data_IF_332545453064
#
_entry.id   IF_332545453064
#
_cell.length_a   1.000
_cell.length_b   1.000
_cell.length_c   1.000
_cell.angle_alpha   90.00
_cell.angle_beta   90.00
_cell.angle_gamma   90.00
#
_symmetry.space_group_name_H-M   'P 1'
#
loop_
_entity.id
_entity.type
_entity.pdbx_description
1 polymer ?
#
# COMPACT_ATOMS: atom_id res chain seq x y z
N UNK A 1 12.83 -14.00 -4.35
CA UNK A 1 13.37 -13.63 -2.57
C UNK A 1 12.43 -12.90 -1.68
N UNK A 2 12.75 -13.02 -0.51
CA UNK A 2 12.19 -12.62 0.92
C UNK A 2 11.73 -11.11 0.35
N UNK A 3 10.45 -10.87 0.48
CA UNK A 3 9.56 -9.42 0.24
C UNK A 3 9.85 -8.76 1.42
N UNK A 4 10.64 -9.14 2.14
CA UNK A 4 10.86 -8.02 3.36
C UNK A 4 12.33 -7.32 3.38
N UNK A 5 12.84 -7.68 2.32
CA UNK A 5 13.98 -6.72 1.94
C UNK A 5 14.22 -5.66 1.37
N UNK A 6 12.50 -5.96 0.57
CA UNK A 6 11.94 -4.04 -0.23
C UNK A 6 11.72 -3.27 1.27
N UNK A 7 12.33 -1.98 1.36
CA UNK A 7 12.29 -1.11 2.00
C UNK A 7 10.87 -0.73 2.04
N UNK A 8 10.42 -0.12 3.34
CA UNK A 8 8.67 0.13 3.67
C UNK A 8 7.99 -1.21 3.79
N UNK A 9 7.75 -2.69 3.31
CA UNK A 9 7.31 -3.52 3.30
C UNK A 9 6.86 -4.49 4.50
N UNK A 10 8.18 -3.99 5.77
CA UNK A 10 7.90 -4.50 6.91
C UNK A 10 6.53 -3.46 7.65
N UNK A 11 6.78 -2.14 7.52
CA UNK A 11 6.31 -1.14 8.27
C UNK A 11 4.70 -1.14 7.60
N UNK A 12 4.93 -1.34 6.09
CA UNK A 12 3.49 -1.52 5.52
C UNK A 12 2.69 -2.33 5.56
N UNK A 13 3.18 -3.76 6.42
CA UNK A 13 2.47 -4.41 6.84
C UNK A 13 1.83 -4.94 8.17
N UNK A 14 2.84 -4.12 8.64
CA UNK A 14 2.10 -3.54 9.96
C UNK A 14 0.97 -2.25 10.27
N UNK A 15 1.20 -1.71 9.16
CA UNK A 15 -0.24 -0.42 9.10
C UNK A 15 -1.13 -1.30 8.71
N UNK A 16 -1.16 -1.81 7.37
CA UNK A 16 -2.30 -2.59 6.72
C UNK A 16 -2.85 -3.52 7.63
N UNK A 17 -2.38 -4.32 8.43
CA UNK A 17 -2.73 -5.15 9.32
C UNK A 17 -3.33 -4.81 10.48
N UNK A 18 -2.93 -3.47 11.11
CA UNK A 18 -3.81 -2.67 11.77
C UNK A 18 -4.74 -2.77 11.18
N UNK A 19 -4.63 -1.34 10.44
CA UNK A 19 -6.42 -1.11 9.04
C UNK A 19 -7.51 -2.17 9.03
N UNK A 20 -6.69 -3.75 8.89
CA UNK A 20 -7.88 -4.71 8.58
C UNK A 20 -8.52 -5.06 9.70
N UNK A 21 -7.20 -5.29 10.58
CA UNK A 21 -8.41 -5.83 12.23
C UNK A 21 -9.27 -4.63 12.94
N UNK A 22 -8.70 -3.08 12.72
CA UNK A 22 -9.70 -2.31 13.41
C UNK A 22 -10.84 -2.20 12.11
N UNK A 23 -11.14 -2.72 10.97
CA UNK A 23 -11.95 -2.85 10.35
C UNK A 23 -12.32 -1.17 9.48
N UNK A 24 -11.35 -0.80 9.66
CA UNK A 24 -10.85 0.45 8.62
C UNK A 24 -11.24 0.27 7.56
N UNK A 25 -11.79 1.49 6.83
CA UNK A 25 -12.17 1.41 4.74
C UNK A 25 -10.71 1.94 4.49
N UNK A 26 -10.40 0.56 3.16
CA UNK A 26 -9.18 1.21 2.63
C UNK A 26 -9.49 1.24 1.07
N UNK A 27 -8.94 2.59 0.49
CA UNK A 27 -9.26 2.71 -0.74
C UNK A 27 -7.58 2.54 -1.95
N UNK A 28 -7.97 1.69 -2.84
CA UNK A 28 -6.62 1.71 -3.50
C UNK A 28 -6.43 2.78 -4.69
N UNK A 29 -5.90 3.26 -4.73
CA UNK A 29 -5.38 4.22 -5.95
C UNK A 29 -4.83 3.63 -7.45
N UNK A 30 -5.15 3.28 -8.03
CA UNK A 30 -3.68 2.79 -9.02
C UNK A 30 -4.03 3.88 -10.65
N UNK A 31 -2.61 3.43 -11.19
CA UNK A 31 -3.08 3.91 -12.72
C UNK A 31 -4.24 2.87 -13.20
N UNK A 32 -4.19 3.71 -14.86
CA UNK A 32 -5.59 3.23 -15.51
C UNK A 32 -4.84 2.23 -16.58
N UNK A 33 -3.32 1.83 -16.63
CA UNK A 33 -3.42 1.03 -18.02
C UNK A 33 -3.09 -0.32 -17.12
N UNK A 34 -2.20 -1.44 -18.00
CA UNK A 34 -2.34 -2.98 -17.78
C UNK A 34 -1.87 -2.95 -16.34
N UNK A 35 -0.19 -2.26 -15.70
CA UNK A 35 0.09 -3.04 -14.69
C UNK A 35 -0.35 -1.77 -13.14
N UNK A 36 -1.24 -1.05 -13.84
CA UNK A 36 -1.94 -0.54 -12.39
C UNK A 36 -3.04 -1.52 -12.08
N UNK A 37 -4.02 -1.51 -13.62
CA UNK A 37 -4.98 -2.42 -13.12
C UNK A 37 -4.47 -3.92 -12.72
N UNK A 38 -3.76 -4.37 -12.94
CA UNK A 38 -3.45 -5.55 -12.33
C UNK A 38 -2.64 -5.57 -10.99
N UNK A 39 -2.18 -4.75 -10.86
CA UNK A 39 -1.68 -4.70 -9.13
C UNK A 39 -2.70 -4.34 -8.44
N UNK A 40 -4.22 -3.61 -8.97
CA UNK A 40 -5.31 -3.00 -8.28
C UNK A 40 -5.44 -4.29 -7.46
N UNK A 41 -6.01 -5.08 -9.17
CA UNK A 41 -6.14 -6.63 -8.32
C UNK A 41 -5.62 -7.48 -7.29
N UNK A 42 -4.50 -7.25 -7.58
CA UNK A 42 -3.61 -7.98 -6.68
C UNK A 42 -3.90 -7.79 -5.14
N UNK A 43 -3.70 -6.18 -5.06
CA UNK A 43 -3.84 -5.85 -3.85
C UNK A 43 -5.32 -5.84 -3.03
N UNK A 44 -6.49 -6.01 -3.96
CA UNK A 44 -7.75 -5.42 -3.38
C UNK A 44 -7.97 -7.83 -3.39
N UNK A 45 -7.66 -8.30 -4.10
CA UNK A 45 -7.87 -9.52 -3.96
C UNK A 45 -7.50 -10.28 -2.77
N UNK A 46 -6.19 -10.03 -2.60
CA UNK A 46 -5.36 -10.54 -1.05
C UNK A 46 -6.09 -9.43 0.21
N UNK A 47 -6.78 -8.63 -0.10
CA UNK A 47 -7.08 -7.57 1.31
C UNK A 47 -8.67 -7.86 1.98
N UNK A 48 -9.17 -7.96 0.80
CA UNK A 48 -10.71 -8.89 0.47
C UNK A 48 -10.56 -10.15 0.94
N UNK A 49 -9.68 -11.06 0.43
CA UNK A 49 -10.00 -12.43 1.00
C UNK A 49 -9.56 -12.99 2.27
N UNK A 50 -8.87 -11.88 3.28
CA UNK A 50 -8.71 -11.53 3.94
C UNK A 50 -9.30 -10.96 5.53
N UNK A 51 -10.83 -10.17 4.67
CA UNK A 51 -11.62 -9.54 5.31
C UNK A 51 -11.66 -8.33 5.65
N UNK A 52 -10.35 -7.68 5.10
CA UNK A 52 -10.86 -6.01 5.16
C UNK A 52 -11.77 -5.15 4.16
N UNK A 53 -12.19 -4.30 4.85
CA UNK A 53 -13.07 -3.09 4.16
C UNK A 53 -12.39 -2.34 3.04
N UNK A 54 -12.33 -2.68 1.72
CA UNK A 54 -11.47 -2.31 0.53
C UNK A 54 -12.93 -2.20 -0.70
N UNK A 55 -12.37 -0.85 -1.16
CA UNK A 55 -12.63 -0.35 -2.34
C UNK A 55 -11.55 -0.04 -3.61
N UNK A 56 -11.73 0.50 -4.27
CA UNK A 56 -10.76 1.16 -5.79
C UNK A 56 -11.34 2.36 -6.51
N UNK A 57 -10.43 2.75 -6.66
CA UNK A 57 -11.01 4.02 -7.67
C UNK A 57 -9.58 4.54 -8.60
N UNK A 58 -10.09 3.74 -9.49
CA UNK A 58 -9.30 4.14 -11.20
C UNK A 58 -9.27 5.81 -11.81
N UNK A 59 -7.92 6.40 -11.46
CA UNK A 59 -8.43 7.88 -11.56
C UNK A 59 -8.71 7.65 -13.48
N UNK A 60 -9.66 8.74 -14.09
CA UNK A 60 -10.18 9.16 -15.09
C UNK A 60 -8.96 9.74 -16.02
N UNK A 61 -8.36 9.07 -17.14
CA UNK A 61 -7.33 9.82 -17.67
C UNK A 61 -7.78 11.43 -18.40
N UNK A 62 -8.88 11.42 -18.69
CA UNK A 62 -9.47 13.01 -19.34
C UNK A 62 -9.87 13.91 -18.03
N UNK A 63 -10.44 13.05 -16.80
CA UNK A 63 -11.05 13.89 -15.91
C UNK A 63 -10.10 14.45 -15.35
N UNK A 64 -9.16 13.33 -14.57
CA UNK A 64 -8.19 13.22 -13.21
C UNK A 64 -7.26 13.65 -13.70
N UNK A 65 -6.71 13.09 -15.04
CA UNK A 65 -4.84 13.27 -15.23
C UNK A 65 -4.62 11.96 -14.92
N UNK A 66 -3.25 12.18 -14.63
CA UNK A 66 -2.48 10.98 -14.43
C UNK A 66 -1.82 11.05 -12.60
N UNK A 67 -2.07 9.88 -12.36
CA UNK A 67 -2.04 9.00 -10.87
C UNK A 67 -2.84 9.71 -9.64
N UNK A 68 -2.29 9.99 -8.70
CA UNK A 68 -3.05 10.30 -7.59
C UNK A 68 -3.05 11.83 -8.04
N UNK A 69 -4.10 12.71 -7.08
CA UNK A 69 -4.30 14.40 -6.78
C UNK A 69 -5.50 14.53 -5.90
N UNK A 70 -4.90 15.97 -5.75
CA UNK A 70 -5.79 16.45 -4.64
C UNK A 70 -7.72 15.84 -4.66
N UNK A 71 -8.07 15.98 -6.31
CA UNK A 71 -9.20 15.76 -5.95
C UNK A 71 -9.82 14.58 -5.82
N UNK A 72 -8.90 13.55 -6.15
CA UNK A 72 -9.48 11.98 -5.75
C UNK A 72 -8.93 11.84 -4.11
N UNK A 73 -7.93 12.48 -3.87
CA UNK A 73 -7.68 12.58 -2.24
C UNK A 73 -9.14 13.14 -1.72
N UNK A 74 -9.68 14.26 -2.19
CA UNK A 74 -10.77 15.08 -1.27
C UNK A 74 -12.31 13.96 -1.10
N UNK A 75 -12.40 13.48 -3.03
CA UNK A 75 -13.57 12.47 -2.79
C UNK A 75 -13.23 11.40 -1.65
N UNK A 76 -12.16 10.80 -1.31
CA UNK A 76 -11.81 9.68 -0.65
C UNK A 76 -12.36 10.26 0.80
N UNK A 77 -11.92 11.20 1.39
CA UNK A 77 -12.36 11.85 2.54
C UNK A 77 -13.56 12.18 2.91
N UNK A 78 -14.63 12.63 1.74
CA UNK A 78 -16.09 12.84 1.61
C UNK A 78 -16.81 11.79 1.75
N UNK A 79 -15.92 10.46 1.02
CA UNK A 79 -16.46 9.03 1.12
C UNK A 79 -15.96 8.45 2.78
N UNK A 80 -15.70 9.02 3.35
CA UNK A 80 -14.94 8.56 4.92
C UNK A 80 -14.15 7.36 4.71
N UNK A 81 -13.14 7.42 3.60
CA UNK A 81 -11.82 6.21 3.93
C UNK A 81 -10.95 6.86 4.76
N UNK A 82 -10.30 5.78 5.50
CA UNK A 82 -9.32 5.65 6.39
C UNK A 82 -7.80 5.67 6.03
N UNK A 83 -7.68 4.81 5.06
CA UNK A 83 -6.44 4.12 4.42
C UNK A 83 -6.45 4.66 2.96
N UNK A 84 -5.45 5.07 2.65
CA UNK A 84 -5.12 5.38 0.94
C UNK A 84 -4.34 4.35 0.82
N UNK A 85 -4.09 3.51 -0.34
CA UNK A 85 -3.09 2.59 -0.58
C UNK A 85 -3.03 2.23 -2.21
N UNK A 86 -2.05 3.42 -2.75
CA UNK A 86 -1.34 3.63 -3.89
C UNK A 86 -1.09 2.54 -4.74
N UNK A 87 -1.21 2.05 -6.00
CA UNK A 87 -0.24 0.92 -6.77
C UNK A 87 0.09 1.44 -7.94
N UNK A 88 1.41 1.48 -8.63
CA UNK A 88 1.80 1.74 -9.70
C UNK A 88 1.22 3.64 -9.92
N UNK A 89 1.48 4.15 -8.83
CA UNK A 89 1.53 5.54 -8.43
C UNK A 89 2.08 5.68 -7.46
N UNK A 90 2.11 7.74 -7.09
CA UNK A 90 2.47 8.06 -6.07
C UNK A 90 3.41 8.11 -5.81
N UNK A 91 4.44 7.90 -6.34
CA UNK A 91 5.86 8.05 -5.64
C UNK A 91 6.54 9.72 -6.02
N UNK A 92 5.57 9.93 -6.95
CA UNK A 92 6.41 11.37 -7.39
C UNK A 92 5.20 12.65 -7.13
N UNK A 93 3.77 12.14 -6.13
CA UNK A 93 2.49 12.80 -5.90
C UNK A 93 2.78 13.40 -4.32
N UNK A 94 3.94 14.30 -4.15
CA UNK A 94 4.00 14.78 -3.00
C UNK A 94 3.23 15.45 -2.41
N UNK A 95 2.24 16.55 -3.08
CA UNK A 95 1.64 17.61 -2.67
C UNK A 95 0.21 16.77 -2.58
N UNK A 96 -0.47 15.92 -3.32
CA UNK A 96 -1.37 15.28 -3.35
C UNK A 96 -1.32 14.17 -1.67
N UNK A 97 -0.11 13.98 -1.59
CA UNK A 97 -0.12 13.07 -0.30
C UNK A 97 -0.27 13.56 0.82
N UNK A 98 0.91 14.71 0.37
CA UNK A 98 0.62 15.64 2.34
C UNK A 98 -0.44 16.51 2.42
N UNK A 99 -1.56 16.80 1.23
CA UNK A 99 -3.21 16.69 1.37
C UNK A 99 -3.76 15.69 1.63
N UNK A 100 -3.58 14.60 1.80
CA UNK A 100 -4.32 13.62 2.35
C UNK A 100 -3.85 13.34 3.63
N UNK A 101 -2.41 13.41 4.38
CA UNK A 101 -2.14 13.34 5.46
C UNK A 101 -2.71 14.61 6.44
N UNK A 102 -2.69 15.85 5.64
CA UNK A 102 -3.33 16.89 6.61
C UNK A 102 -4.94 16.65 6.62
N UNK A 103 -5.74 15.60 5.84
CA UNK A 103 -7.24 15.58 6.07
C UNK A 103 -7.31 14.40 6.80
N UNK A 104 -6.02 13.87 7.21
CA UNK A 104 -5.98 12.40 8.83
C UNK A 104 -6.10 10.82 7.93
N UNK A 105 -6.30 11.10 6.54
CA UNK A 105 -5.61 9.78 5.75
C UNK A 105 -4.53 9.04 6.31
N UNK A 106 -4.56 7.69 6.25
CA UNK A 106 -3.18 6.63 6.31
C UNK A 106 -2.72 6.41 5.19
N UNK A 107 -0.86 7.14 4.60
CA UNK A 107 -1.15 6.98 2.99
C UNK A 107 -0.37 5.64 3.22
N UNK A 108 -0.34 4.70 2.16
CA UNK A 108 0.65 3.86 1.83
C UNK A 108 0.96 3.60 0.49
N UNK A 109 1.97 4.15 -0.15
CA UNK A 109 2.73 4.12 -1.16
C UNK A 109 3.40 3.08 -1.73
N UNK A 110 3.05 2.07 -3.04
CA UNK A 110 3.49 1.04 -3.69
C UNK A 110 3.66 1.67 -5.01
N UNK A 111 4.81 1.92 -5.48
CA UNK A 111 5.25 2.06 -6.58
C UNK A 111 6.56 1.30 -6.97
N UNK A 112 6.58 1.89 -8.64
CA UNK A 112 7.96 0.95 -9.58
C UNK A 112 8.39 2.25 -10.29
N UNK A 113 7.96 3.15 -10.46
CA UNK A 113 8.39 4.24 -10.96
C UNK A 113 9.83 5.01 -10.33
N UNK A 114 10.45 6.02 -11.03
CA UNK A 114 11.80 6.21 -10.78
C UNK A 114 11.71 7.55 -9.58
N UNK A 115 12.53 7.36 -8.31
CA UNK A 115 12.35 8.07 -7.32
C UNK A 115 12.60 9.72 -7.44
N UNK A 116 12.06 10.11 -7.17
CA UNK A 116 12.34 11.83 -7.52
C UNK A 116 13.69 12.38 -6.93
N UNK A 117 13.92 13.46 -7.67
CA UNK A 117 15.39 13.58 -6.33
C UNK A 117 15.53 15.52 -6.48
N UNK A 118 15.82 15.77 -5.76
CA UNK A 118 16.45 16.93 -5.43
C UNK A 118 17.80 17.18 -5.89
N UNK A 119 19.08 18.32 -6.29
CA UNK A 119 20.28 18.50 -5.99
C UNK A 119 20.48 19.67 -4.83
N UNK A 120 21.28 19.83 -4.01
CA UNK A 120 21.39 20.11 -3.03
C UNK A 120 22.43 21.70 -3.68
N UNK A 121 23.12 22.18 -2.88
CA UNK A 121 23.88 24.00 -3.08
C UNK A 121 25.20 23.38 -3.98
N UNK A 122 25.65 21.95 -3.23
CA UNK A 122 27.08 21.15 -3.27
C UNK A 122 26.80 20.16 -4.35
N UNK A 123 25.55 20.34 -5.22
CA UNK A 123 25.55 19.25 -6.42
C UNK A 123 25.19 17.82 -6.00
N UNK A 124 25.17 17.77 -5.12
CA UNK A 124 24.55 16.30 -4.33
C UNK A 124 23.21 16.02 -4.20
N UNK A 125 22.90 14.68 -5.01
CA UNK A 125 21.83 14.22 -5.25
C UNK A 125 20.75 13.27 -3.75
N UNK A 126 19.51 14.14 -3.68
CA UNK A 126 18.64 13.61 -2.65
C UNK A 126 17.78 13.03 -3.33
N UNK A 127 17.40 11.86 -2.63
CA UNK A 127 15.47 11.25 -2.63
C UNK A 127 14.42 12.47 -1.97
N UNK A 128 13.26 12.15 -2.84
CA UNK A 128 12.28 13.42 -2.44
C UNK A 128 11.32 12.55 -2.65
N UNK A 129 10.70 11.97 -1.12
CA UNK A 129 10.11 10.76 -1.04
C UNK A 129 8.61 11.94 -0.71
N UNK A 130 7.07 11.15 -0.94
CA UNK A 130 6.19 11.80 -0.67
C UNK A 130 6.08 11.52 0.75
N UNK A 131 5.37 12.51 1.57
CA UNK A 131 5.14 12.43 3.41
C UNK A 131 4.15 11.34 3.19
N UNK A 132 4.25 10.60 3.06
CA UNK A 132 3.28 9.19 3.21
C UNK A 132 3.79 8.26 4.67
N UNK A 133 3.27 7.68 4.97
CA UNK A 133 2.97 7.00 6.59
C UNK A 133 4.24 5.55 6.18
N UNK A 134 3.96 5.35 4.64
CA UNK A 134 4.71 4.26 4.44
C UNK A 134 5.30 4.66 2.86
N UNK A 135 6.54 4.31 2.14
CA UNK A 135 6.65 4.41 0.61
C UNK A 135 7.16 2.88 0.43
N UNK A 136 6.77 2.18 -0.05
CA UNK A 136 7.45 0.61 -1.18
C UNK A 136 7.40 0.86 -2.31
N UNK A 137 9.01 1.03 -2.89
CA UNK A 137 9.45 0.97 -3.96
C UNK A 137 11.03 0.65 -3.72
N UNK A 138 11.23 -0.57 -4.99
CA UNK A 138 12.38 -1.24 -4.68
C UNK A 138 13.44 -0.38 -5.89
N UNK A 139 13.15 1.11 -6.37
CA UNK A 139 14.36 1.88 -6.56
C UNK A 139 14.90 2.86 -5.39
N UNK A 140 14.28 2.75 -4.40
CA UNK A 140 14.62 3.65 -3.13
C UNK A 140 16.03 3.42 -2.81
N UNK A 141 16.75 4.93 -2.46
CA UNK A 141 18.49 4.31 -2.58
C UNK A 141 18.78 3.20 -1.30
N UNK A 142 18.38 3.37 -0.16
CA UNK A 142 18.44 2.19 0.76
C UNK A 142 17.87 1.21 0.84
N UNK A 143 17.02 1.10 -0.51
CA UNK A 143 16.63 -0.80 -0.38
C UNK A 143 17.23 -1.79 -1.07
N UNK A 144 17.29 -2.67 -0.24
CA UNK A 144 18.36 -4.17 -0.11
C UNK A 144 17.80 -5.03 -0.84
N UNK A 145 16.37 -4.36 -1.64
CA UNK A 145 15.89 -5.71 -2.48
C UNK A 145 16.58 -6.14 -3.90
N UNK A 146 16.89 -7.34 -3.95
CA UNK A 146 17.65 -8.02 -5.62
C UNK A 146 17.42 -7.54 -6.90
N UNK A 147 15.62 -7.07 -6.85
CA UNK A 147 15.08 -6.62 -7.99
C UNK A 147 14.68 -5.44 -8.02
N UNK A 148 15.25 -4.27 -8.50
CA UNK A 148 14.68 -2.85 -8.37
C UNK A 148 14.11 -2.29 -9.70
N UNK A 149 13.89 -3.73 -10.70
CA UNK A 149 13.21 -3.22 -11.77
C UNK A 149 11.71 -4.08 -11.77
N UNK A 150 11.54 -4.27 -10.72
CA UNK A 150 10.00 -5.00 -11.01
C UNK A 150 9.08 -3.79 -11.06
N UNK A 151 8.34 -4.08 -12.00
CA UNK A 151 6.89 -3.59 -12.54
C UNK A 151 5.85 -3.23 -10.97
N UNK A 152 4.78 -2.70 -11.22
CA UNK A 152 3.53 -2.35 -10.32
C UNK A 152 3.15 -3.26 -10.15
N UNK A 153 2.51 -4.23 -10.44
CA UNK A 153 2.28 -5.35 -9.90
C UNK A 153 2.99 -6.57 -9.74
N UNK A 154 4.15 -6.03 -9.82
CA UNK A 154 5.75 -7.06 -8.96
C UNK A 154 5.46 -6.73 -7.66
N UNK A 155 5.61 -5.60 -7.43
CA UNK A 155 5.95 -4.89 -5.89
C UNK A 155 4.42 -5.37 -4.95
N UNK A 156 3.35 -4.81 -5.92
CA UNK A 156 1.98 -5.17 -5.14
C UNK A 156 1.93 -6.91 -4.62
N UNK A 157 2.53 -7.59 -5.46
CA UNK A 157 2.76 -9.11 -5.31
C UNK A 157 3.55 -9.31 -4.34
N UNK A 158 4.52 -8.89 -4.08
CA UNK A 158 5.39 -9.02 -2.86
C UNK A 158 5.09 -8.33 -1.67
N UNK A 159 4.62 -7.15 -1.83
CA UNK A 159 3.60 -6.41 -0.94
C UNK A 159 2.69 -7.66 -0.08
N UNK A 160 1.90 -8.09 -0.83
CA UNK A 160 0.98 -8.99 -0.60
C UNK A 160 1.30 -10.13 -0.03
N UNK A 161 2.31 -10.81 -0.67
CA UNK A 161 3.33 -12.17 -0.33
C UNK A 161 3.74 -11.84 1.27
N UNK A 162 3.95 -10.53 1.63
CA UNK A 162 4.75 -10.56 2.35
C UNK A 162 3.51 -10.34 3.99
N UNK A 163 2.61 -9.04 3.74
CA UNK A 163 1.08 -9.59 4.23
C UNK A 163 0.40 -10.98 4.71
N UNK A 164 0.57 -11.55 3.76
CA UNK A 164 -0.71 -12.95 3.86
C UNK A 164 0.46 -13.83 5.03
N UNK A 165 1.58 -13.92 4.51
CA UNK A 165 2.55 -14.46 5.38
C UNK A 165 1.99 -14.21 7.05
N UNK A 166 2.06 -13.06 7.28
CA UNK A 166 2.34 -11.96 8.29
C UNK A 166 1.19 -12.17 9.21
N UNK A 167 -0.32 -12.60 8.34
CA UNK A 167 -1.10 -12.71 8.70
C UNK A 167 -1.70 -14.03 9.38
N UNK A 168 -1.01 -15.09 8.59
CA UNK A 168 -1.16 -16.35 8.71
C UNK A 168 -0.31 -16.73 10.06
N UNK A 169 0.08 -16.25 10.07
CA UNK A 169 1.55 -16.05 11.98
C UNK A 169 0.79 -15.55 12.65
N UNK A 170 0.22 -14.58 12.78
CA UNK A 170 -0.80 -14.19 13.62
C UNK A 170 -1.85 -14.99 14.26
N UNK A 171 -2.55 -15.52 12.91
CA UNK A 171 -4.03 -16.64 13.39
C UNK A 171 -3.06 -17.63 14.09
N UNK A 172 -2.20 -18.31 13.58
CA UNK A 172 -1.81 -19.29 13.88
C UNK A 172 -1.39 -19.48 15.68
N UNK A 173 -0.43 -17.87 16.04
CA UNK A 173 -0.21 -17.56 17.08
C UNK A 173 -1.31 -17.35 17.96
N UNK A 174 -2.47 -16.74 17.43
CA UNK A 174 -3.69 -16.59 18.38
C UNK A 174 -4.14 -17.76 18.69
N UNK A 175 -4.34 -18.56 17.80
CA UNK A 175 -5.22 -20.46 17.74
C UNK A 175 -4.15 -20.97 18.80
N UNK A 176 -2.76 -21.03 19.34
CA UNK A 176 -2.20 -21.55 20.01
C UNK A 176 -2.16 -20.87 21.30
N UNK A 177 -2.45 -19.47 21.59
CA UNK A 177 -2.59 -19.10 22.94
C UNK A 177 -4.09 -19.42 23.80
N UNK A 178 -5.16 -19.94 22.58
CA UNK A 178 -6.38 -20.08 23.39
C UNK A 178 -6.62 -21.33 22.96
N UNK A 179 -6.21 -22.97 23.47
CA UNK A 179 -6.57 -24.14 23.63
C UNK A 179 -7.66 -23.90 23.88
N UNK A 180 -8.80 -23.42 24.46
CA UNK A 180 -9.97 -23.43 24.83
C UNK A 180 -10.63 -23.39 23.77
N UNK A 181 -10.83 -22.64 22.84
CA UNK A 181 -11.83 -22.67 21.31
C UNK A 181 -11.31 -23.32 20.50
N UNK A 182 -10.49 -24.44 20.62
CA UNK A 182 -10.42 -25.30 19.76
C UNK A 182 -11.16 -26.18 19.36
N UNK A 183 -12.31 -26.72 20.45
CA UNK A 183 -13.28 -27.71 20.77
C UNK A 183 -14.95 -27.02 20.47
N UNK A 184 -15.48 -25.78 20.51
CA UNK A 184 -16.58 -25.26 20.45
C UNK A 184 -17.19 -24.16 19.62
N UNK A 185 -16.28 -23.36 18.61
CA UNK A 185 -16.75 -22.51 17.95
C UNK A 185 -16.41 -22.14 16.57
N UNK A 186 -16.20 -23.84 15.75
CA UNK A 186 -16.26 -23.45 14.61
C UNK A 186 -17.06 -25.00 13.88
N UNK A 187 -18.30 -24.89 14.16
CA UNK A 187 -19.32 -25.76 13.41
C UNK A 187 -20.39 -24.70 13.13
N UNK A 188 -20.15 -23.74 13.02
CA UNK A 188 -20.80 -22.41 12.74
C UNK A 188 -20.23 -21.62 11.91
N UNK A 189 -20.32 -21.49 10.48
CA UNK A 189 -19.80 -21.31 9.42
C UNK A 189 -19.37 -22.13 8.27
#
# INVERSE_FOLDING_TARGET
SDPFLMKGVKEGVEILKQKVQEGKTIRIISDYDVDGVVSNYILWKAIHDLGGKIDFQIPDRMKDGYGINENIIEKAVEDQIDTILTCDNGIAAADAVAYGKEHGLTMIITDHHDVPFDTDEAGMRKEVLPPADVVINPKQEACNYPYPLLCGAGVAFQFMRAFIRQWKKMKANWKSCYPCLRSRLFVMW
#
